data_IF_690537933338
#
_entry.id   IF_690537933338
#
_cell.length_a   1.000
_cell.length_b   1.000
_cell.length_c   1.000
_cell.angle_alpha   90.00
_cell.angle_beta   90.00
_cell.angle_gamma   90.00
#
_symmetry.space_group_name_H-M   'P 1'
#
loop_
_entity.id
_entity.type
_entity.pdbx_description
1 polymer ?
#
# COMPACT_ATOMS: atom_id res chain seq x y z
N UNK A 1 14.73 9.01 -7.39
CA UNK A 1 14.40 8.95 -5.74
C UNK A 1 12.24 9.04 -5.54
N UNK A 2 11.99 9.81 -5.88
CA UNK A 2 10.30 9.82 -5.98
C UNK A 2 9.51 9.11 -5.69
N UNK A 3 9.80 7.70 -6.71
CA UNK A 3 8.80 6.39 -6.37
C UNK A 3 9.34 5.85 -5.17
N UNK A 4 10.28 5.81 -4.78
CA UNK A 4 10.68 5.29 -3.08
C UNK A 4 10.03 5.89 -2.31
N UNK A 5 9.94 7.12 -2.29
CA UNK A 5 8.98 8.31 -1.17
C UNK A 5 8.03 7.70 -0.96
N UNK A 6 7.17 7.68 -2.62
CA UNK A 6 5.57 7.42 -2.72
C UNK A 6 5.53 6.09 -2.10
N UNK A 7 6.26 4.94 -2.46
CA UNK A 7 6.11 3.57 -1.88
C UNK A 7 6.17 3.44 -0.23
N UNK A 8 7.15 4.44 0.15
CA UNK A 8 7.16 4.42 1.84
C UNK A 8 5.55 5.25 2.01
N UNK A 9 5.12 6.28 1.60
CA UNK A 9 3.71 7.26 2.03
C UNK A 9 2.60 6.13 1.90
N UNK A 10 2.65 5.41 1.14
CA UNK A 10 1.61 4.33 0.70
C UNK A 10 1.16 3.24 1.40
N UNK A 11 2.93 2.38 2.11
CA UNK A 11 2.91 1.74 3.13
C UNK A 11 2.15 2.30 4.50
N UNK A 12 2.96 3.06 4.80
CA UNK A 12 2.50 3.89 5.76
C UNK A 12 0.92 4.04 6.04
N UNK A 13 0.24 4.35 5.16
CA UNK A 13 -1.41 4.72 5.04
C UNK A 13 -2.11 3.19 5.33
N UNK A 14 -1.34 2.55 4.56
CA UNK A 14 -1.90 1.40 4.69
C UNK A 14 -1.56 0.29 6.01
N UNK A 15 -0.84 0.89 6.54
CA UNK A 15 -0.47 0.64 8.47
C UNK A 15 -1.18 1.20 9.43
N UNK A 16 -1.67 2.44 9.08
CA UNK A 16 -2.74 3.18 9.85
C UNK A 16 -3.90 2.91 9.61
N UNK A 17 -4.35 2.10 8.64
CA UNK A 17 -5.73 1.23 8.31
C UNK A 17 -7.00 2.52 7.96
N UNK A 18 -6.47 3.39 7.46
CA UNK A 18 -7.46 4.65 6.94
C UNK A 18 -7.48 4.48 5.30
N UNK A 19 -8.71 4.26 5.31
CA UNK A 19 -9.15 3.71 3.64
C UNK A 19 -9.13 5.57 3.10
N UNK A 20 -9.20 6.78 3.90
CA UNK A 20 -8.95 7.80 2.92
C UNK A 20 -7.28 8.16 2.87
N UNK A 21 -6.58 7.93 3.78
CA UNK A 21 -5.64 8.76 3.69
C UNK A 21 -4.58 7.42 2.73
N UNK A 22 -5.13 6.02 2.75
CA UNK A 22 -4.68 5.23 1.55
C UNK A 22 -5.05 6.18 0.36
N UNK A 23 -6.57 6.43 0.16
CA UNK A 23 -6.89 6.59 -1.32
C UNK A 23 -5.49 8.11 -1.53
N UNK A 24 -5.44 9.06 -0.41
CA UNK A 24 -4.80 10.25 -0.73
C UNK A 24 -3.07 9.91 -1.36
N UNK A 25 -2.76 8.76 -0.92
CA UNK A 25 -1.41 8.50 -1.05
C UNK A 25 -1.35 7.60 -2.44
N UNK A 26 -2.51 7.48 -2.86
CA UNK A 26 -2.83 6.75 -4.30
C UNK A 26 -2.48 7.34 -5.38
N UNK A 27 -3.45 8.78 -4.66
CA UNK A 27 -3.39 10.16 -5.87
C UNK A 27 -2.04 10.95 -5.79
N UNK A 28 -1.13 10.66 -5.06
CA UNK A 28 -0.21 11.64 -4.79
C UNK A 28 0.30 11.57 -7.02
N UNK A 29 0.80 12.44 -7.34
CA UNK A 29 1.38 12.21 -8.83
C UNK A 29 2.76 11.26 -9.01
N UNK A 30 3.61 11.70 -7.89
CA UNK A 30 4.94 10.67 -7.41
C UNK A 30 4.89 9.39 -7.86
N UNK A 31 3.24 8.97 -7.05
CA UNK A 31 3.06 7.20 -7.13
C UNK A 31 2.41 6.61 -8.93
N UNK A 32 2.17 7.44 -9.86
CA UNK A 32 2.08 7.42 -11.14
C UNK A 32 1.05 6.04 -11.49
N UNK A 33 -0.09 6.36 -10.84
CA UNK A 33 -1.23 5.47 -10.92
C UNK A 33 -1.95 6.28 -11.85
N UNK A 34 -3.01 5.51 -12.44
CA UNK A 34 -4.20 6.29 -13.46
C UNK A 34 -5.16 5.43 -12.56
N UNK A 35 -6.70 6.42 -12.70
CA UNK A 35 -7.94 5.46 -12.50
C UNK A 35 -7.91 5.55 -11.53
N UNK A 36 -7.37 5.76 -10.29
CA UNK A 36 -7.88 5.69 -8.85
C UNK A 36 -9.31 6.70 -8.59
N UNK A 37 -10.14 5.32 -8.57
CA UNK A 37 -11.33 5.97 -8.17
C UNK A 37 -11.51 6.05 -6.49
N UNK A 38 -12.06 7.73 -6.01
CA UNK A 38 -12.31 7.76 -5.03
C UNK A 38 -12.90 6.80 -4.34
N UNK A 39 -14.35 6.51 -4.64
CA UNK A 39 -15.72 5.44 -4.23
C UNK A 39 -14.81 4.50 -4.03
N UNK A 40 -13.70 3.80 -4.41
CA UNK A 40 -12.93 2.66 -3.43
C UNK A 40 -11.88 2.57 -2.87
N UNK A 41 -12.03 3.68 -1.89
CA UNK A 41 -11.10 4.25 -0.71
C UNK A 41 -10.92 2.95 0.24
N UNK A 42 -12.01 2.34 0.77
CA UNK A 42 -11.84 1.05 1.48
C UNK A 42 -11.49 0.06 0.88
N UNK A 43 -12.00 -0.05 -0.41
CA UNK A 43 -11.43 -1.37 -1.02
C UNK A 43 -9.70 -1.56 -1.58
N UNK A 44 -9.73 -0.50 -1.64
CA UNK A 44 -8.14 -0.16 -1.81
C UNK A 44 -7.22 -0.26 -0.43
N UNK A 45 -7.84 0.52 0.64
CA UNK A 45 -7.41 -0.18 1.64
C UNK A 45 -7.38 -1.64 2.17
N UNK A 46 -8.34 -2.35 2.13
CA UNK A 46 -8.85 -3.86 2.51
C UNK A 46 -7.59 -4.81 1.85
N UNK A 47 -7.99 -4.26 0.35
CA UNK A 47 -7.01 -5.37 -0.75
C UNK A 47 -5.46 -5.11 -0.55
N UNK A 48 -5.11 -3.91 -0.13
CA UNK A 48 -3.45 -3.76 -0.01
C UNK A 48 -3.08 -3.93 1.21
N UNK A 49 -3.66 -4.05 2.34
CA UNK A 49 -3.18 -4.19 3.18
C UNK A 49 -3.26 -5.94 3.74
N UNK A 50 -4.26 -6.46 2.95
CA UNK A 50 -4.09 -8.16 2.39
C UNK A 50 -3.13 -8.60 1.97
N UNK A 51 -2.24 -8.05 0.90
CA UNK A 51 -1.77 -8.44 0.07
C UNK A 51 -0.37 -8.00 0.86
N UNK A 52 -0.10 -6.97 1.27
CA UNK A 52 0.98 -6.73 2.57
C UNK A 52 1.44 -7.54 3.73
N UNK A 53 0.10 -7.99 4.24
CA UNK A 53 0.17 -8.73 4.76
C UNK A 53 0.81 -10.11 4.66
N UNK A 54 0.07 -10.76 3.50
CA UNK A 54 0.68 -12.56 2.87
C UNK A 54 2.08 -12.12 1.89
N UNK A 55 2.52 -11.18 2.02
CA UNK A 55 4.23 -11.05 1.26
C UNK A 55 4.90 -10.81 2.77
N UNK A 56 4.74 -10.22 4.08
CA UNK A 56 5.74 -10.03 5.14
C UNK A 56 5.38 -12.06 5.13
N UNK A 57 4.26 -12.46 5.33
CA UNK A 57 3.87 -13.79 5.85
C UNK A 57 5.29 -14.58 5.15
N UNK A 58 4.99 -14.59 3.62
CA UNK A 58 6.10 -15.13 2.37
C UNK A 58 7.11 -15.11 2.58
N UNK A 59 7.95 -13.98 2.92
CA UNK A 59 9.01 -13.00 3.52
C UNK A 59 9.72 -13.91 4.64
N UNK A 60 8.89 -14.11 5.24
CA UNK A 60 9.19 -15.06 7.09
C UNK A 60 9.44 -16.07 6.76
N UNK A 61 8.67 -16.77 6.10
CA UNK A 61 8.59 -17.98 5.77
C UNK A 61 10.06 -18.27 4.92
N UNK A 62 10.69 -17.52 4.14
CA UNK A 62 11.28 -17.96 3.14
C UNK A 62 13.13 -17.52 4.14
N UNK A 63 13.01 -16.51 5.31
CA UNK A 63 13.82 -16.34 5.89
C UNK A 63 14.14 -17.19 6.86
N UNK A 64 13.74 -18.29 7.57
CA UNK A 64 13.19 -18.98 7.81
C UNK A 64 14.10 -20.37 8.01
N UNK A 65 14.25 -20.56 6.37
CA UNK A 65 15.31 -21.55 5.70
C UNK A 65 16.61 -21.66 5.62
N UNK A 66 17.60 -21.46 6.93
CA UNK A 66 18.81 -21.51 6.52
C UNK A 66 19.21 -22.51 8.01
#
# INVERSE_FOLDING_TARGET
>A
LHRIIAIGHINEAIDQGNPERTLETLLLATAKLQDVRPANAKHYQDVLHQAKAQKCKVRALNAGTL
#
